data_IF_940459817375
#
_entry.id   IF_940459817375
#
_cell.length_a   1.000
_cell.length_b   1.000
_cell.length_c   1.000
_cell.angle_alpha   90.00
_cell.angle_beta   90.00
_cell.angle_gamma   90.00
#
_symmetry.space_group_name_H-M   'P 1'
#
loop_
_entity.id
_entity.type
_entity.pdbx_description
1 polymer ?
#
# COMPACT_ATOMS: atom_id res chain seq x y z
N UNK A 1 26.11 3.30 1.95
CA UNK A 1 24.92 4.20 1.48
C UNK A 1 24.52 3.52 0.77
N UNK A 2 22.91 2.37 0.70
CA UNK A 2 22.74 1.86 -0.58
C UNK A 2 21.12 2.32 -0.87
N UNK A 3 20.48 2.90 -0.62
CA UNK A 3 19.32 3.85 -0.88
C UNK A 3 19.35 4.42 -2.57
N UNK A 4 20.82 4.74 -3.28
CA UNK A 4 20.78 5.32 -4.12
C UNK A 4 20.91 4.30 -5.53
N UNK A 5 21.24 3.09 -4.98
CA UNK A 5 21.45 1.53 -6.07
C UNK A 5 19.86 1.00 -6.10
N UNK A 6 19.28 0.86 -5.55
CA UNK A 6 17.70 0.19 -5.32
C UNK A 6 16.73 0.83 -6.11
N UNK A 7 15.83 -0.23 -6.76
CA UNK A 7 14.64 0.57 -7.24
C UNK A 7 13.43 0.19 -6.78
N UNK A 8 13.59 -0.65 -5.50
CA UNK A 8 12.40 -1.18 -4.38
C UNK A 8 12.83 -1.19 -3.19
N UNK A 9 11.74 -0.80 -2.60
CA UNK A 9 12.25 -0.79 -1.02
C UNK A 9 11.21 -1.42 -0.16
N UNK A 10 11.15 -1.48 0.40
CA UNK A 10 10.48 -1.72 1.74
C UNK A 10 10.79 -2.44 3.13
N UNK A 11 10.22 -1.14 3.72
CA UNK A 11 10.47 -0.81 4.98
C UNK A 11 9.70 -1.43 6.15
N UNK A 12 10.01 -1.68 7.06
CA UNK A 12 9.44 -2.97 8.00
C UNK A 12 9.83 -1.60 9.28
N UNK A 13 8.48 -1.74 10.02
CA UNK A 13 8.57 -0.50 11.23
C UNK A 13 8.52 -1.24 12.74
N UNK A 14 9.28 -1.35 13.47
CA UNK A 14 9.42 -1.76 14.69
C UNK A 14 8.27 -1.61 15.50
N UNK A 15 7.75 -0.42 15.56
CA UNK A 15 6.30 0.29 16.43
C UNK A 15 5.31 -1.10 15.63
N UNK A 16 4.83 -1.75 14.65
CA UNK A 16 4.08 -2.20 14.19
C UNK A 16 4.26 -3.72 14.75
N UNK A 17 5.70 -3.97 14.94
CA UNK A 17 5.93 -5.40 15.25
C UNK A 17 5.81 -5.40 16.83
N UNK A 18 6.21 -4.45 17.59
CA UNK A 18 5.94 -4.21 18.95
C UNK A 18 4.63 -4.32 19.46
N UNK A 19 3.43 -3.66 18.65
CA UNK A 19 2.44 -4.19 18.67
C UNK A 19 1.40 -5.03 18.08
N UNK A 20 2.68 -6.13 17.30
CA UNK A 20 1.99 -7.19 17.27
C UNK A 20 1.15 -7.19 16.20
N UNK A 21 1.17 -5.93 15.35
CA UNK A 21 0.98 -5.93 14.01
C UNK A 21 1.30 -6.60 12.71
N UNK A 22 1.19 -7.34 11.87
CA UNK A 22 1.85 -7.97 11.16
C UNK A 22 0.64 -8.08 9.98
N UNK A 23 1.49 -8.11 8.51
CA UNK A 23 2.79 -7.38 8.26
C UNK A 23 3.04 -5.92 8.70
N UNK A 24 4.49 -6.07 9.40
CA UNK A 24 5.04 -4.94 10.15
C UNK A 24 5.66 -3.73 9.48
N UNK A 25 5.05 -3.74 7.54
CA UNK A 25 5.32 -2.60 6.55
C UNK A 25 4.80 -1.28 7.19
N UNK A 26 5.78 -0.22 6.64
CA UNK A 26 5.22 0.70 6.40
C UNK A 26 5.45 1.07 4.74
N UNK A 27 4.22 1.34 4.57
CA UNK A 27 3.07 1.63 3.18
C UNK A 27 3.89 2.72 2.53
N UNK A 28 3.64 3.97 3.54
CA UNK A 28 3.93 5.07 3.17
C UNK A 28 5.81 5.10 2.58
N UNK A 29 6.30 4.49 3.48
CA UNK A 29 7.31 4.76 2.70
C UNK A 29 8.60 3.55 2.10
N UNK A 30 7.48 2.69 1.99
CA UNK A 30 7.82 1.46 1.12
C UNK A 30 7.37 1.56 -0.38
N UNK A 31 8.05 1.71 -1.18
CA UNK A 31 7.90 1.67 -2.78
C UNK A 31 8.39 1.34 -3.94
N UNK A 32 8.33 1.46 -4.93
CA UNK A 32 9.40 1.00 -5.95
C UNK A 32 8.95 2.26 -7.28
N UNK A 33 10.42 1.98 -7.79
CA UNK A 33 10.27 3.39 -9.34
C UNK A 33 9.84 2.43 -10.46
N UNK A 34 9.17 3.42 -10.83
CA UNK A 34 8.59 2.97 -12.43
C UNK A 34 7.71 1.85 -12.10
N UNK A 35 6.57 1.95 -11.25
CA UNK A 35 5.38 0.93 -11.03
C UNK A 35 4.56 1.21 -12.12
N UNK A 36 4.77 1.91 -13.00
CA UNK A 36 3.72 1.79 -13.91
C UNK A 36 4.17 0.85 -15.27
N UNK A 37 5.64 0.26 -15.38
CA UNK A 37 5.77 -0.50 -16.15
C UNK A 37 5.39 -1.93 -15.92
N UNK A 38 5.08 -1.90 -14.53
CA UNK A 38 5.00 -3.17 -13.58
C UNK A 38 3.49 -3.86 -13.04
N UNK A 39 2.84 -2.71 -13.52
CA UNK A 39 1.26 -2.64 -13.13
C UNK A 39 0.57 -1.98 -13.84
N UNK A 40 -0.59 -2.56 -14.46
CA UNK A 40 -1.91 -2.14 -15.23
C UNK A 40 -2.24 -0.86 -15.05
N UNK A 41 -2.35 0.55 -16.08
CA UNK A 41 -3.08 1.58 -15.54
C UNK A 41 -4.18 1.81 -14.55
N UNK A 42 -4.97 0.89 -14.66
CA UNK A 42 -6.28 0.63 -14.10
C UNK A 42 -6.04 0.50 -12.84
N UNK A 43 -5.60 -1.06 -12.97
CA UNK A 43 -4.81 -1.56 -11.34
C UNK A 43 -4.56 0.00 -10.83
N UNK A 44 -2.99 0.39 -10.87
CA UNK A 44 -2.14 1.16 -10.88
C UNK A 44 -2.71 2.44 -10.26
N UNK A 45 -4.26 3.17 -10.84
CA UNK A 45 -4.97 4.28 -10.12
C UNK A 45 -5.60 3.72 -9.06
N UNK A 46 -5.84 2.59 -9.10
CA UNK A 46 -6.67 2.03 -7.51
C UNK A 46 -6.09 1.95 -5.96
N UNK A 47 -4.70 1.34 -6.89
CA UNK A 47 -3.46 1.29 -5.83
C UNK A 47 -3.08 3.04 -5.09
N UNK A 48 -3.35 3.71 -5.95
CA UNK A 48 -2.83 5.52 -5.51
C UNK A 48 -3.95 5.97 -4.80
N UNK A 49 -5.55 5.66 -5.32
CA UNK A 49 -6.73 5.76 -4.16
C UNK A 49 -6.20 5.29 -2.68
N UNK A 50 -6.10 3.83 -2.41
CA UNK A 50 -5.31 2.94 -1.58
C UNK A 50 -4.67 3.95 -0.77
N UNK A 51 -3.63 3.83 -1.48
CA UNK A 51 -2.08 4.88 -0.74
C UNK A 51 -2.53 6.07 -0.03
N UNK A 52 -3.83 7.01 -0.88
CA UNK A 52 -4.19 8.42 -0.40
C UNK A 52 -5.08 7.89 1.06
N UNK A 53 -5.77 6.86 0.62
CA UNK A 53 -6.13 6.73 2.34
C UNK A 53 -5.91 6.03 3.23
N UNK A 54 -4.59 5.89 2.79
CA UNK A 54 -3.97 5.08 4.50
C UNK A 54 -3.01 5.98 4.96
N UNK A 55 -3.06 6.83 3.82
CA UNK A 55 -2.07 8.44 4.22
C UNK A 55 -2.54 9.26 5.29
N UNK A 56 -4.04 8.93 5.32
CA UNK A 56 -4.76 10.12 5.99
C UNK A 56 -4.58 9.56 7.85
N UNK A 57 -4.41 8.38 8.16
CA UNK A 57 -4.08 7.86 9.22
C UNK A 57 -2.57 7.43 9.64
N UNK A 58 -2.08 7.33 11.10
CA UNK A 58 -0.80 6.78 11.13
C UNK A 58 -0.02 5.41 11.23
N UNK A 59 0.91 4.94 10.28
CA UNK A 59 1.21 3.95 10.06
C UNK A 59 0.42 2.66 10.69
N UNK A 60 0.25 2.32 12.46
CA UNK A 60 -0.46 1.56 13.00
C UNK A 60 -1.63 1.34 12.69
N UNK A 61 -2.49 2.53 12.61
CA UNK A 61 -4.19 2.46 11.94
C UNK A 61 -4.44 2.08 10.62
N UNK A 62 -3.52 2.96 9.77
CA UNK A 62 -3.23 1.69 8.83
C UNK A 62 -2.97 1.05 8.13
N UNK A 63 -2.08 0.40 8.81
CA UNK A 63 -1.89 -1.27 8.62
C UNK A 63 -3.19 -2.15 8.95
N UNK A 64 -3.68 -1.82 10.29
CA UNK A 64 -4.73 -2.45 10.75
C UNK A 64 -6.44 -2.08 9.50
N UNK A 65 -6.32 -1.39 9.07
CA UNK A 65 -7.15 -0.99 8.10
C UNK A 65 -7.16 -1.51 7.05
N UNK A 66 -5.65 -1.46 6.64
CA UNK A 66 -5.25 -2.13 5.27
C UNK A 66 -5.99 -4.15 5.50
N UNK A 67 -4.98 -4.85 6.69
CA UNK A 67 -5.11 -6.15 7.20
C UNK A 67 -6.76 -6.48 7.49
N UNK A 68 -8.06 -5.95 7.66
CA UNK A 68 -9.13 -5.85 7.89
C UNK A 68 -9.77 -5.52 6.74
N UNK A 69 -9.55 -5.08 5.57
CA UNK A 69 -10.32 -4.93 4.27
C UNK A 69 -9.47 -6.00 3.43
N UNK A 70 -8.48 -6.10 3.44
CA UNK A 70 -7.41 -7.78 2.68
C UNK A 70 -8.68 -8.96 3.31
N UNK A 71 -9.00 -8.70 4.65
CA UNK A 71 -9.75 -9.81 5.10
C UNK A 71 -10.84 -10.49 4.25
N UNK A 72 -11.74 -9.06 3.69
CA UNK A 72 -12.90 -9.23 3.15
C UNK A 72 -12.62 -9.62 2.03
N UNK A 73 -11.68 -9.88 1.62
CA UNK A 73 -11.61 -10.38 -0.02
C UNK A 73 -10.45 -11.53 -0.08
N UNK A 74 -11.13 -12.44 -0.87
CA UNK A 74 -10.20 -14.04 -1.67
C UNK A 74 -9.03 -13.04 -2.11
N UNK A 75 -9.00 -12.18 -2.89
CA UNK A 75 -7.82 -12.12 -3.70
C UNK A 75 -7.36 -10.18 -4.20
N UNK A 76 -6.68 -10.07 -4.51
CA UNK A 76 -6.63 -8.53 -4.23
C UNK A 76 -6.71 -7.93 -5.66
N UNK A 77 -7.54 -8.71 -6.29
CA UNK A 77 -8.05 -8.48 -7.78
C UNK A 77 -9.42 -8.02 -7.57
N UNK A 78 -9.89 -9.00 -6.60
CA UNK A 78 -11.32 -8.95 -5.74
C UNK A 78 -11.15 -7.54 -4.59
N UNK A 79 -10.17 -7.25 -4.24
CA UNK A 79 -10.22 -6.44 -2.90
C UNK A 79 -9.90 -4.74 -3.73
N UNK A 80 -9.23 -5.02 -5.19
CA UNK A 80 -9.01 -3.73 -5.46
C UNK A 80 -10.12 -3.51 -6.77
N UNK A 81 -11.11 -4.15 -6.76
CA UNK A 81 -12.57 -4.14 -7.48
C UNK A 81 -13.44 -3.97 -6.87
N UNK A 82 -13.56 -3.27 -5.38
CA UNK A 82 -14.17 -3.11 -4.33
C UNK A 82 -13.76 -1.34 -4.12
N UNK A 83 -12.87 -1.61 -4.25
CA UNK A 83 -12.07 0.17 -4.64
C UNK A 83 -12.81 1.19 -4.96
N UNK A 84 -13.35 2.44 -4.39
CA UNK A 84 -14.11 3.17 -5.20
C UNK A 84 -13.04 3.54 -6.75
N UNK A 85 -13.40 4.06 -7.79
CA UNK A 85 -13.01 4.63 -8.98
C UNK A 85 -11.67 5.59 -8.39
N UNK A 86 -10.78 5.71 -9.30
CA UNK A 86 -10.18 6.85 -8.97
C UNK A 86 -10.65 8.12 -9.36
N UNK A 87 -10.79 9.42 -8.84
CA UNK A 87 -11.10 10.70 -9.41
C UNK A 87 -10.11 10.59 -11.10
N UNK A 88 -10.96 11.74 -11.72
CA UNK A 88 -10.66 11.70 -13.25
C UNK A 88 -9.23 12.45 -13.06
N UNK A 89 -7.74 11.89 -13.73
CA UNK A 89 -6.96 12.80 -13.85
C UNK A 89 -7.06 14.16 -14.54
N UNK A 90 -7.15 14.98 -14.15
CA UNK A 90 -7.10 15.99 -14.77
C UNK A 90 -6.05 16.77 -15.64
#
# INVERSE_FOLDING_TARGET
EFKGTGNSEIVLDRKLSDKRIFPAMDIQKSGTRKEDLLIDAAKLAKIWVLRKILSASGPSESMELLVDRLGKAKTNDEFLANLQEPPPRR
#
